data_IF_489586634284
#
_entry.id   IF_489586634284
#
_cell.length_a   1.000
_cell.length_b   1.000
_cell.length_c   1.000
_cell.angle_alpha   90.00
_cell.angle_beta   90.00
_cell.angle_gamma   90.00
#
_symmetry.space_group_name_H-M   'P 1'
#
loop_
_entity.id
_entity.type
_entity.pdbx_description
1 polymer ?
#
# COMPACT_ATOMS: atom_id res chain seq x y z
N UNK A 1 -11.92 16.63 4.85
CA UNK A 1 -10.74 16.19 5.27
C UNK A 1 -9.83 16.02 4.43
N UNK A 2 -8.95 16.27 4.64
CA UNK A 2 -7.70 15.95 3.56
C UNK A 2 -6.55 14.86 4.31
N UNK A 3 -6.57 13.86 3.82
CA UNK A 3 -5.60 12.68 4.63
C UNK A 3 -4.54 12.21 3.74
N UNK A 4 -2.86 12.12 4.78
CA UNK A 4 -2.21 11.36 3.46
C UNK A 4 -1.66 10.20 4.27
N UNK A 5 -2.14 9.06 3.24
CA UNK A 5 -1.62 7.61 3.92
C UNK A 5 -0.34 7.38 3.54
N UNK A 6 0.79 6.33 4.50
CA UNK A 6 1.79 6.26 3.89
C UNK A 6 1.63 4.91 4.14
N UNK A 7 2.00 3.72 3.16
CA UNK A 7 1.79 2.11 2.86
C UNK A 7 2.52 1.69 2.14
N UNK A 8 2.88 0.22 2.48
CA UNK A 8 3.75 -0.74 2.20
C UNK A 8 2.86 -2.08 1.94
N UNK A 9 2.41 -2.24 0.30
CA UNK A 9 1.97 -3.77 -0.04
C UNK A 9 2.89 -4.67 0.93
N UNK A 10 3.87 -4.30 1.14
CA UNK A 10 4.66 -5.76 2.01
C UNK A 10 4.06 -5.51 3.64
N UNK A 11 3.79 -5.06 3.87
CA UNK A 11 2.73 -4.80 5.31
C UNK A 11 1.53 -5.61 5.47
N UNK A 12 1.05 -6.13 6.51
CA UNK A 12 -0.45 -6.62 6.84
C UNK A 12 -1.23 -5.70 7.28
N UNK A 13 -0.41 -5.03 8.13
CA UNK A 13 -1.12 -3.74 8.99
C UNK A 13 -1.60 -3.08 8.14
N UNK A 14 -0.66 -2.41 6.87
CA UNK A 14 -1.13 -1.30 6.12
C UNK A 14 -2.72 -1.32 5.27
N UNK A 15 -2.90 -3.05 4.79
CA UNK A 15 -3.83 -3.71 4.21
C UNK A 15 -5.47 -3.14 5.14
N UNK A 16 -5.04 -3.44 6.57
CA UNK A 16 -5.82 -3.85 7.19
C UNK A 16 -6.25 -2.36 7.53
N UNK A 17 -5.28 -1.22 7.35
CA UNK A 17 -5.39 0.30 7.31
C UNK A 17 -6.41 0.78 6.71
N UNK A 18 -5.84 0.30 5.11
CA UNK A 18 -6.55 0.74 4.44
C UNK A 18 -7.93 0.48 4.11
N UNK A 19 -8.20 -0.64 4.35
CA UNK A 19 -9.56 -1.00 4.55
C UNK A 19 -10.53 -0.04 5.65
N UNK A 20 -10.09 -0.28 6.37
CA UNK A 20 -10.93 0.85 7.86
C UNK A 20 -10.48 2.37 7.26
N UNK A 21 -9.80 2.63 6.60
CA UNK A 21 -9.17 3.88 5.64
C UNK A 21 -10.46 4.41 4.66
N UNK A 22 -11.18 3.25 3.74
CA UNK A 22 -11.67 3.42 2.98
C UNK A 22 -13.27 3.55 3.79
N UNK A 23 -13.55 2.70 4.67
CA UNK A 23 -14.78 2.68 5.79
C UNK A 23 -15.18 4.04 6.25
N UNK A 24 -13.98 4.67 6.99
CA UNK A 24 -13.90 6.00 7.35
C UNK A 24 -14.47 6.90 6.44
N UNK A 25 -14.25 6.74 5.19
CA UNK A 25 -14.39 8.41 4.11
C UNK A 25 -15.51 8.13 4.30
N UNK A 26 -16.29 9.92 4.46
CA UNK A 26 -17.34 10.11 4.19
C UNK A 26 -18.36 10.09 2.85
N UNK A 27 -19.62 9.31 2.91
CA UNK A 27 -20.24 9.23 1.33
C UNK A 27 -19.93 10.53 0.66
N UNK A 28 -20.14 10.30 -0.63
CA UNK A 28 -20.06 11.65 -1.22
C UNK A 28 -18.78 11.59 -2.77
N UNK A 29 -18.28 12.40 -2.96
CA UNK A 29 -17.97 12.76 -4.30
C UNK A 29 -16.37 12.59 -3.93
N UNK A 30 -15.94 11.22 -4.88
CA UNK A 30 -14.29 11.50 -4.22
C UNK A 30 -13.57 12.56 -5.06
N UNK A 31 -13.70 12.75 -6.11
CA UNK A 31 -12.98 14.18 -6.60
C UNK A 31 -13.10 15.88 -5.45
N UNK A 32 -14.05 15.18 -4.91
CA UNK A 32 -14.12 16.68 -3.62
C UNK A 32 -12.40 16.90 -3.25
N UNK A 33 -12.28 17.92 -2.59
CA UNK A 33 -10.68 18.16 -2.55
C UNK A 33 -11.41 18.17 -0.59
N UNK A 34 -12.24 18.33 -0.14
CA UNK A 34 -12.89 17.71 1.33
C UNK A 34 -12.90 15.99 1.64
N UNK A 35 -12.51 15.46 0.74
CA UNK A 35 -13.04 14.09 0.61
C UNK A 35 -11.05 13.10 -0.02
N UNK A 36 -10.86 13.58 -0.44
CA UNK A 36 -9.33 13.23 -1.08
C UNK A 36 -8.36 12.64 0.00
N UNK A 37 -8.01 11.23 -0.25
CA UNK A 37 -6.66 10.51 0.16
C UNK A 37 -5.68 10.73 -0.89
N UNK A 38 -4.48 11.10 -0.11
CA UNK A 38 -3.19 11.65 -0.79
C UNK A 38 -2.56 9.63 -0.59
N UNK A 39 -2.21 9.12 -1.46
CA UNK A 39 -1.75 7.84 -0.41
C UNK A 39 -0.04 7.99 -1.46
N UNK A 40 1.01 7.81 -0.26
CA UNK A 40 1.97 7.32 0.01
C UNK A 40 2.90 6.32 0.01
N UNK A 41 3.77 5.84 -1.06
CA UNK A 41 5.03 4.68 -0.77
C UNK A 41 5.59 4.97 0.52
N UNK A 42 5.63 4.03 1.10
CA UNK A 42 6.45 3.87 1.99
C UNK A 42 7.38 3.04 1.97
N UNK A 43 8.52 2.35 1.17
CA UNK A 43 9.00 1.34 1.66
C UNK A 43 9.74 0.60 2.38
N UNK A 44 8.98 -0.18 3.34
CA UNK A 44 9.37 -0.69 4.69
C UNK A 44 10.94 -1.46 5.08
N UNK A 45 10.83 -2.14 3.91
CA UNK A 45 11.85 -3.41 3.95
C UNK A 45 13.26 -3.57 2.58
N UNK A 46 13.98 -1.82 2.20
CA UNK A 46 14.46 -1.77 0.91
C UNK A 46 15.36 -3.11 0.96
N UNK A 47 16.02 -3.53 2.08
CA UNK A 47 16.77 -4.80 2.10
C UNK A 47 16.38 -5.91 1.38
N UNK A 48 15.15 -6.55 1.13
CA UNK A 48 14.47 -7.44 1.11
C UNK A 48 14.87 -7.82 -0.46
N UNK A 49 15.86 -8.64 -0.87
CA UNK A 49 16.31 -9.05 -2.27
C UNK A 49 15.41 -9.41 -3.13
N UNK A 50 15.19 -9.46 -4.56
CA UNK A 50 14.81 -9.89 -5.33
C UNK A 50 14.32 -11.62 -5.09
N UNK A 51 13.28 -11.91 -5.05
CA UNK A 51 12.49 -13.22 -4.62
C UNK A 51 12.82 -13.37 -3.36
N UNK A 52 13.04 -12.20 -2.92
CA UNK A 52 12.15 -12.40 -0.70
C UNK A 52 13.06 -12.99 0.15
N UNK A 53 12.67 -12.81 1.33
CA UNK A 53 13.57 -13.50 2.10
C UNK A 53 12.00 -14.90 2.96
N UNK A 54 12.67 -15.84 3.92
CA UNK A 54 11.62 -16.42 4.57
C UNK A 54 11.08 -15.19 5.22
N UNK A 55 9.79 -15.61 6.03
CA UNK A 55 9.13 -14.80 7.30
C UNK A 55 9.23 -15.63 8.59
N UNK A 56 9.56 -14.73 9.31
CA UNK A 56 10.08 -15.76 10.41
C UNK A 56 8.97 -16.30 11.07
N UNK A 57 8.54 -17.70 11.54
CA UNK A 57 8.06 -18.74 12.36
C UNK A 57 7.31 -17.98 13.57
N UNK A 58 6.12 -17.05 13.44
CA UNK A 58 5.72 -16.37 14.78
C UNK A 58 4.31 -16.52 14.99
N UNK A 59 3.60 -16.45 16.58
CA UNK A 59 3.03 -15.86 16.71
C UNK A 59 2.30 -14.74 16.25
N UNK A 60 1.22 -15.22 14.80
CA UNK A 60 0.15 -14.22 13.67
C UNK A 60 -0.94 -14.14 14.82
N UNK A 61 -1.25 -14.89 15.98
CA UNK A 61 -2.38 -14.27 16.81
C UNK A 61 -3.31 -12.96 16.70
N UNK A 62 -2.70 -11.60 17.35
CA UNK A 62 -2.73 -10.30 17.45
C UNK A 62 -3.29 -10.06 15.92
N UNK A 63 -2.42 -10.37 14.75
CA UNK A 63 -2.58 -9.71 13.27
C UNK A 63 -3.92 -10.34 12.81
N UNK A 64 -4.16 -12.00 13.11
CA UNK A 64 -5.43 -12.59 12.64
C UNK A 64 -6.49 -11.83 13.41
N UNK A 65 -6.63 -11.78 14.64
CA UNK A 65 -7.41 -11.36 15.21
C UNK A 65 -7.96 -9.65 14.52
N UNK A 66 -6.70 -8.94 14.58
CA UNK A 66 -7.38 -7.60 14.07
C UNK A 66 -8.05 -7.91 12.63
N UNK A 67 -7.55 -8.55 11.79
CA UNK A 67 -8.20 -8.81 10.18
C UNK A 67 -9.32 -9.33 10.54
N UNK A 68 -9.87 -10.07 11.59
CA UNK A 68 -11.20 -10.99 11.62
C UNK A 68 -12.28 -9.90 12.41
N UNK A 69 -11.47 -8.55 12.98
CA UNK A 69 -12.55 -7.25 13.41
C UNK A 69 -13.24 -6.46 12.61
N UNK A 70 -12.15 -6.49 11.40
CA UNK A 70 -13.03 -6.10 9.79
C UNK A 70 -13.51 -6.86 8.60
N UNK A 71 -13.53 -8.11 9.28
CA UNK A 71 -13.81 -9.88 8.25
C UNK A 71 -12.99 -10.29 7.03
N UNK A 72 -11.55 -9.52 7.48
CA UNK A 72 -10.46 -10.02 6.36
C UNK A 72 -9.90 -11.42 6.64
N UNK A 73 -9.86 -12.44 5.45
CA UNK A 73 -9.34 -13.20 6.14
C UNK A 73 -7.69 -13.15 5.55
N UNK A 74 -6.96 -13.28 6.22
CA UNK A 74 -5.43 -12.90 5.61
C UNK A 74 -4.77 -13.99 4.90
N UNK A 75 -4.30 -13.83 3.56
CA UNK A 75 -3.31 -15.31 3.33
C UNK A 75 -1.73 -15.01 2.94
N UNK A 76 -1.71 -14.74 4.20
CA UNK A 76 0.55 -14.43 4.52
C UNK A 76 0.76 -15.39 3.86
N UNK A 77 1.78 -15.46 3.12
CA UNK A 77 3.02 -15.60 2.15
C UNK A 77 3.97 -16.22 3.70
N UNK A 78 4.46 -17.51 3.50
CA UNK A 78 5.63 -18.37 4.33
C UNK A 78 7.01 -16.96 4.16
N UNK A 79 6.68 -16.31 2.89
CA UNK A 79 7.78 -14.95 2.89
C UNK A 79 7.50 -14.08 2.79
N UNK A 80 8.63 -12.93 2.83
CA UNK A 80 8.63 -11.53 2.57
C UNK A 80 8.95 -11.23 1.32
N UNK A 81 7.85 -10.81 0.56
CA UNK A 81 8.61 -10.38 -0.91
C UNK A 81 9.12 -8.76 -1.03
N UNK A 82 9.96 -8.54 -1.81
CA UNK A 82 10.34 -6.91 -1.98
C UNK A 82 8.90 -6.42 -2.62
N UNK A 83 8.47 -5.39 -1.90
CA UNK A 83 7.35 -4.69 -2.46
C UNK A 83 7.84 -3.01 -3.52
N UNK A 84 8.72 -2.97 -3.52
CA UNK A 84 9.70 -2.21 -4.44
C UNK A 84 8.99 -2.06 -6.12
N UNK A 85 9.20 -2.99 -6.67
CA UNK A 85 8.64 -3.35 -7.81
C UNK A 85 6.89 -2.81 -7.58
N UNK A 86 6.23 -3.46 -7.12
CA UNK A 86 4.65 -2.97 -7.08
C UNK A 86 4.51 -1.46 -6.63
N UNK A 87 5.13 -0.96 -5.60
CA UNK A 87 5.01 0.52 -5.52
C UNK A 87 5.35 1.47 -6.49
N UNK A 88 7.11 1.34 -7.55
CA UNK A 88 7.01 1.98 -8.74
C UNK A 88 6.25 1.38 -9.66
N UNK A 89 5.23 0.45 -9.80
CA UNK A 89 4.21 0.33 -10.55
C UNK A 89 3.42 1.06 -10.43
N UNK A 90 2.71 1.35 -8.68
CA UNK A 90 1.44 1.65 -8.53
C UNK A 90 1.92 3.47 -8.81
N UNK A 91 3.02 3.95 -8.47
CA UNK A 91 3.15 4.66 -9.29
C UNK A 91 3.38 5.87 -10.60
N UNK A 92 3.36 4.64 -11.55
CA UNK A 92 3.33 4.43 -13.03
C UNK A 92 1.91 4.93 -12.91
N UNK A 93 1.01 3.75 -12.54
CA UNK A 93 -0.87 3.80 -12.60
C UNK A 93 -1.49 5.37 -12.06
N UNK A 94 -0.31 6.22 -11.16
CA UNK A 94 -0.80 7.07 -10.63
C UNK A 94 -0.58 7.81 -11.89
N UNK A 95 0.07 8.16 -12.69
CA UNK A 95 1.04 8.83 -14.02
C UNK A 95 -0.41 9.11 -14.86
N UNK A 96 -1.08 7.64 -14.45
CA UNK A 96 -2.18 7.07 -15.78
C UNK A 96 -3.57 7.31 -15.11
N UNK A 97 -3.79 7.85 -13.98
CA UNK A 97 -5.17 8.34 -13.72
C UNK A 97 -5.75 7.15 -12.59
N UNK A 98 -5.01 5.56 -12.58
CA UNK A 98 -5.39 4.32 -12.22
C UNK A 98 -4.81 4.06 -10.71
N UNK A 99 -4.41 4.97 -9.46
CA UNK A 99 -4.00 4.90 -8.81
C UNK A 99 -4.84 4.01 -7.63
N UNK A 100 -5.87 4.47 -7.54
CA UNK A 100 -6.62 3.99 -6.35
C UNK A 100 -7.25 2.37 -6.93
N UNK A 101 -7.41 1.88 -7.86
CA UNK A 101 -7.95 0.95 -8.75
C UNK A 101 -6.59 -0.08 -8.09
N UNK A 102 -5.40 0.24 -8.81
CA UNK A 102 -4.60 -0.77 -8.57
C UNK A 102 -3.66 -0.81 -6.67
N UNK A 103 -3.57 0.15 -6.59
CA UNK A 103 -3.47 0.10 -4.85
C UNK A 103 -4.26 -0.89 -4.34
N UNK A 104 -5.53 -0.70 -4.56
CA UNK A 104 -6.57 -2.08 -4.06
C UNK A 104 -6.38 -3.22 -4.41
N UNK A 105 -5.58 -3.32 -5.95
CA UNK A 105 -5.73 -4.74 -6.42
C UNK A 105 -4.75 -5.23 -6.05
N UNK A 106 -3.64 -4.70 -5.76
CA UNK A 106 -2.13 -4.82 -5.22
C UNK A 106 -2.77 -5.48 -3.40
N UNK A 107 -3.41 -4.31 -2.57
CA UNK A 107 -3.20 -4.87 -1.63
C UNK A 107 -4.12 -6.19 -1.56
N UNK A 108 -5.34 -6.17 -2.21
CA UNK A 108 -5.66 -7.81 -2.22
C UNK A 108 -4.90 -9.31 -2.48
N UNK A 109 -4.57 -8.85 -3.65
CA UNK A 109 -3.19 -9.72 -4.36
C UNK A 109 -2.60 -10.05 -3.34
N UNK A 110 -1.74 -9.34 -2.49
CA UNK A 110 -0.80 -9.48 -1.44
C UNK A 110 -1.34 -10.05 -0.15
N UNK A 111 -2.55 -9.53 0.15
CA UNK A 111 -2.90 -10.69 1.38
C UNK A 111 -4.35 -10.79 1.86
N UNK A 112 -4.94 -11.33 0.61
CA UNK A 112 -6.19 -12.16 0.34
C UNK A 112 -5.71 -13.41 -0.38
N UNK A 113 -4.92 -13.47 -1.64
CA UNK A 113 -4.21 -14.30 -2.39
C UNK A 113 -3.01 -14.34 -1.91
N UNK A 114 -2.25 -14.03 -1.37
CA UNK A 114 -0.77 -14.09 -0.82
C UNK A 114 0.11 -14.34 -2.56
N UNK A 115 -0.10 -13.48 -3.15
CA UNK A 115 0.95 -13.10 -4.54
C UNK A 115 2.42 -12.72 -4.21
N UNK A 116 2.99 -13.40 -4.89
CA UNK A 116 4.17 -12.65 -4.92
C UNK A 116 4.48 -11.23 -5.86
N UNK A 117 4.26 -10.03 -5.48
CA UNK A 117 4.15 -8.63 -6.17
C UNK A 117 5.49 -8.50 -6.32
N UNK A 118 6.84 -8.63 -6.44
CA UNK A 118 8.26 -8.67 -6.75
C UNK A 118 7.95 -9.68 -8.05
N UNK A 119 7.26 -9.77 -8.80
CA UNK A 119 7.23 -10.78 -10.04
C UNK A 119 6.57 -10.58 -11.28
N UNK A 120 7.39 -10.15 -11.88
CA UNK A 120 6.75 -9.28 -13.08
C UNK A 120 5.35 -9.90 -14.03
N UNK A 121 5.29 -11.21 -13.82
CA UNK A 121 4.26 -11.67 -14.41
C UNK A 121 3.10 -12.04 -13.69
N UNK A 122 2.97 -12.08 -12.43
CA UNK A 122 1.98 -11.33 -11.11
C UNK A 122 1.49 -9.77 -11.25
N UNK A 123 2.99 -8.93 -11.38
CA UNK A 123 2.49 -7.89 -11.91
C UNK A 123 1.93 -7.80 -13.16
N UNK A 124 2.36 -8.23 -13.77
CA UNK A 124 1.68 -8.09 -15.55
C UNK A 124 -0.16 -8.30 -15.24
N UNK A 125 -0.70 -9.28 -14.39
CA UNK A 125 -1.66 -9.71 -14.60
C UNK A 125 -2.72 -8.64 -13.79
N UNK A 126 -2.05 -8.33 -12.51
CA UNK A 126 -2.91 -7.39 -11.76
C UNK A 126 -2.91 -5.61 -12.54
N UNK A 127 -1.52 -5.49 -13.54
CA UNK A 127 -2.04 -4.37 -14.18
C UNK A 127 -3.21 -4.28 -15.40
N UNK A 128 -3.11 -5.22 -15.58
CA UNK A 128 -4.19 -5.41 -16.96
C UNK A 128 -5.61 -6.14 -15.91
N UNK A 129 -5.95 -6.22 -14.79
CA UNK A 129 -6.71 -6.23 -14.20
C UNK A 129 -7.90 -4.97 -13.83
N UNK A 130 -6.74 -3.78 -14.04
CA UNK A 130 -7.50 -2.16 -13.77
C UNK A 130 -7.24 -1.34 -14.89
N UNK A 131 -7.31 -2.32 -16.18
CA UNK A 131 -7.12 -1.92 -17.69
C UNK A 131 -5.97 -0.93 -18.07
N UNK A 132 -4.77 -1.26 -17.52
CA UNK A 132 -3.85 -0.67 -17.89
C UNK A 132 -2.65 -1.70 -18.73
N UNK A 133 -1.89 -0.95 -20.04
CA UNK A 133 -1.09 -1.81 -20.66
C UNK A 133 -0.09 -1.70 -19.55
N UNK A 134 0.17 -3.60 -19.30
CA UNK A 134 1.26 -4.16 -18.49
C UNK A 134 2.37 -4.15 -19.10
N UNK A 135 2.82 -3.64 -20.39
CA UNK A 135 3.94 -3.26 -21.48
C UNK A 135 4.73 -2.06 -21.05
N UNK A 136 3.36 -1.36 -21.16
CA UNK A 136 4.08 0.33 -20.83
C UNK A 136 4.14 0.55 -19.66
N UNK A 137 3.40 -0.29 -18.56
CA UNK A 137 3.73 0.07 -17.15
C UNK A 137 5.20 -0.37 -16.53
N UNK A 138 5.33 -1.54 -16.65
CA UNK A 138 6.32 -2.57 -16.55
C UNK A 138 8.23 -1.61 -17.32
N UNK A 139 7.71 -0.98 -18.48
CA UNK A 139 8.95 0.14 -18.92
C UNK A 139 8.95 0.89 -18.47
N UNK A 140 7.85 2.04 -18.13
CA UNK A 140 8.05 2.90 -17.56
C UNK A 140 8.43 3.18 -15.93
N UNK A 141 8.17 2.04 -15.35
CA UNK A 141 8.30 1.74 -13.88
C UNK A 141 10.19 1.64 -13.45
N UNK A 142 10.78 1.75 -15.15
CA UNK A 142 12.41 1.92 -14.58
C UNK A 142 12.75 3.15 -14.47
N UNK A 143 12.13 3.99 -14.93
CA UNK A 143 12.24 5.59 -14.86
C UNK A 143 12.76 6.14 -13.82
N UNK A 144 14.10 7.02 -13.67
CA UNK A 144 14.46 7.68 -12.72
C UNK A 144 13.42 8.21 -11.55
N UNK A 145 12.41 8.83 -12.21
CA UNK A 145 11.40 9.47 -11.52
C UNK A 145 10.51 9.20 -10.46
N UNK A 146 10.37 7.45 -11.01
CA UNK A 146 9.05 6.78 -9.95
C UNK A 146 10.10 6.48 -8.76
N UNK A 147 11.14 5.86 -8.68
CA UNK A 147 12.39 5.85 -7.67
C UNK A 147 12.24 6.68 -7.00
N UNK A 148 12.85 8.19 -7.59
CA UNK A 148 12.58 9.37 -6.94
C UNK A 148 11.60 9.73 -6.05
N UNK A 149 10.64 9.48 -6.47
CA UNK A 149 8.91 9.74 -6.23
C UNK A 149 8.70 8.81 -4.66
N UNK A 150 9.42 7.51 -4.77
CA UNK A 150 9.09 6.84 -3.70
C UNK A 150 10.65 7.09 -2.35
N UNK A 151 11.14 7.83 -2.93
CA UNK A 151 12.48 8.48 -2.09
C UNK A 151 11.78 9.71 -1.47
N UNK A 152 11.37 10.71 -1.85
CA UNK A 152 10.60 11.95 -1.71
C UNK A 152 9.69 11.37 -0.30
N UNK A 153 8.19 10.56 -1.41
CA UNK A 153 7.52 10.31 0.03
C UNK A 153 8.52 9.67 1.19
N UNK A 154 9.39 8.84 1.01
CA UNK A 154 10.16 8.70 2.39
C UNK A 154 10.41 9.51 3.46
N UNK A 155 10.92 10.66 2.47
CA UNK A 155 11.93 11.78 2.98
C UNK A 155 10.65 12.46 4.07
N UNK A 156 9.56 12.65 3.29
CA UNK A 156 8.21 13.44 4.21
C UNK A 156 8.22 12.72 4.87
N UNK A 157 7.75 11.06 4.94
CA UNK A 157 7.59 10.38 6.29
C UNK A 157 8.53 10.73 7.18
N UNK A 158 10.06 10.59 7.27
CA UNK A 158 11.24 10.78 8.45
C UNK A 158 10.75 12.09 8.61
N UNK A 159 10.90 13.06 8.07
CA UNK A 159 10.71 14.55 8.84
C UNK A 159 9.42 14.78 9.37
N UNK A 160 7.99 14.06 9.06
CA UNK A 160 7.38 13.46 10.78
C UNK A 160 7.52 12.35 11.32
N UNK A 161 8.34 11.80 11.50
CA UNK A 161 8.67 11.22 12.37
C UNK A 161 7.84 10.37 12.45
N UNK A 162 7.77 9.18 10.82
CA UNK A 162 6.85 8.11 10.70
C UNK A 162 8.32 7.37 10.64
N UNK A 163 8.12 6.45 11.10
CA UNK A 163 8.59 4.76 11.22
C UNK A 163 8.28 3.80 10.60
N UNK A 164 7.36 4.13 10.13
CA UNK A 164 6.85 2.59 9.59
C UNK A 164 5.20 2.51 9.34
N UNK A 165 4.18 1.60 8.67
CA UNK A 165 3.28 1.79 7.93
C UNK A 165 2.06 0.95 8.95
N UNK A 166 0.89 1.15 9.18
CA UNK A 166 0.35 2.19 8.30
C UNK A 166 0.86 3.57 8.68
N UNK A 167 0.50 4.57 7.92
CA UNK A 167 0.72 6.02 9.30
C UNK A 167 -0.35 6.84 8.19
N UNK A 168 -0.76 8.14 8.97
CA UNK A 168 -1.65 8.83 8.18
C UNK A 168 -1.00 10.58 9.15
N UNK A 169 -1.36 11.16 8.13
CA UNK A 169 -1.01 12.81 8.41
C UNK A 169 -2.89 13.28 8.52
N UNK A 170 -3.69 13.22 9.04
CA UNK A 170 -5.06 13.97 9.46
C UNK A 170 -5.05 14.92 9.94
N UNK A 171 -5.57 16.43 9.61
CA UNK A 171 -5.87 18.03 10.53
C UNK A 171 -4.30 18.10 10.79
N UNK A 172 -3.15 17.55 10.75
CA UNK A 172 -2.03 18.10 11.13
C UNK A 172 -1.47 16.93 12.02
N UNK A 173 -2.15 16.24 12.39
CA UNK A 173 -1.91 15.29 13.76
C UNK A 173 -1.31 14.29 12.70
N UNK A 174 -0.14 12.87 13.11
CA UNK A 174 0.39 11.97 13.01
C UNK A 174 -0.29 11.22 13.54
N UNK A 175 -1.05 10.14 13.10
CA UNK A 175 -1.50 8.95 13.32
C UNK A 175 -0.75 8.09 13.01
N UNK A 176 -0.24 6.68 13.63
CA UNK A 176 0.45 5.87 13.56
C UNK A 176 -0.16 4.21 14.04
N UNK A 177 0.22 3.24 12.87
CA UNK A 177 -0.05 1.94 13.11
C UNK A 177 -1.89 1.99 12.67
N UNK A 178 -2.34 0.72 12.99
CA UNK A 178 -3.75 0.56 12.61
C UNK A 178 -4.67 1.16 13.53
N UNK A 179 -5.77 2.57 13.46
CA UNK A 179 -6.35 2.90 13.74
C UNK A 179 -7.65 2.62 13.83
N UNK A 180 -8.85 2.91 14.57
CA UNK A 180 -9.93 2.63 14.24
C UNK A 180 -10.72 3.80 13.43
N UNK A 181 -12.07 3.20 12.54
CA UNK A 181 -12.56 3.76 11.25
C UNK A 181 -13.01 5.31 11.98
N UNK A 182 -12.73 5.85 13.22
CA UNK A 182 -13.78 6.43 14.18
C UNK A 182 -12.23 7.35 13.65
N UNK A 183 -11.44 7.42 14.39
CA UNK A 183 -10.11 8.36 14.24
C UNK A 183 -9.78 8.28 13.05
N UNK A 184 -10.31 7.71 11.67
CA UNK A 184 -10.19 8.53 10.92
C UNK A 184 -11.07 9.06 9.91
N UNK A 185 -12.24 9.24 10.56
CA UNK A 185 -13.22 10.59 9.94
C UNK A 185 -12.94 12.27 10.14
#
# INVERSE_FOLDING_TARGET
MKIISWSDYACPFAYIGFKRLLKARPPGDESSESNQVTWRAYELHPEIPAGGLERPRGKHGFLKALASEDGLTLRASDRVWSSRPSLLAAEVARAHGKHAEIHERFFSAAWEEGLDLGRSDVLRTLISDVGLDPVTVLNEMTEQRYLDSIVDALEEAMMLGITGTPSYLLNGAVLRGVQEVEALR
#
